data_IF_188253335913
#
_entry.id   IF_188253335913
#
_cell.length_a   1.000
_cell.length_b   1.000
_cell.length_c   1.000
_cell.angle_alpha   90.00
_cell.angle_beta   90.00
_cell.angle_gamma   90.00
#
_symmetry.space_group_name_H-M   'P 1'
#
loop_
_entity.id
_entity.type
_entity.pdbx_description
1 polymer ?
#
# COMPACT_ATOMS: atom_id res chain seq x y z
N UNK A 1 6.03 -18.55 30.27
CA UNK A 1 4.72 -17.96 30.94
C UNK A 1 3.83 -16.88 30.01
N UNK A 2 3.15 -17.40 28.80
CA UNK A 2 2.35 -16.28 27.93
C UNK A 2 3.71 -15.99 26.77
N UNK A 3 3.27 -16.18 26.03
CA UNK A 3 1.76 -16.39 25.01
C UNK A 3 2.36 -16.62 23.09
N UNK A 4 1.78 -17.43 22.41
CA UNK A 4 1.39 -17.46 21.02
C UNK A 4 1.44 -16.49 20.06
N UNK A 5 2.86 -16.78 19.46
CA UNK A 5 3.12 -16.32 18.56
C UNK A 5 2.22 -16.51 17.43
N UNK A 6 0.77 -16.09 16.81
CA UNK A 6 -0.14 -16.62 16.24
C UNK A 6 0.95 -16.73 14.53
N UNK A 7 0.65 -17.26 14.36
CA UNK A 7 1.07 -17.73 13.14
C UNK A 7 0.79 -17.34 11.60
N UNK A 8 2.09 -16.42 11.35
CA UNK A 8 1.53 -15.68 10.20
C UNK A 8 1.51 -16.79 9.20
N UNK A 9 0.11 -16.66 8.56
CA UNK A 9 0.13 -17.25 7.38
C UNK A 9 1.58 -17.81 6.20
N UNK A 10 2.33 -19.19 6.41
CA UNK A 10 3.33 -18.72 5.28
C UNK A 10 2.55 -19.28 3.78
N UNK A 11 2.22 -17.68 3.65
CA UNK A 11 1.75 -17.81 1.90
C UNK A 11 2.70 -18.46 1.15
N UNK A 12 2.13 -19.72 0.63
CA UNK A 12 3.22 -20.39 -0.31
C UNK A 12 3.34 -19.62 -1.68
N UNK A 13 4.44 -19.95 -2.62
CA UNK A 13 4.81 -19.68 -3.45
C UNK A 13 4.19 -19.88 -4.57
N UNK A 14 2.64 -19.65 -4.79
CA UNK A 14 2.23 -19.24 -5.83
C UNK A 14 2.14 -17.97 -6.52
N UNK A 15 2.66 -17.68 -7.81
CA UNK A 15 2.00 -16.16 -8.40
C UNK A 15 0.90 -16.61 -8.70
N UNK A 16 0.17 -15.96 -7.35
CA UNK A 16 -1.43 -15.79 -7.68
C UNK A 16 -1.41 -14.92 -9.08
N UNK A 17 -2.03 -15.47 -10.11
CA UNK A 17 -2.57 -14.63 -11.12
C UNK A 17 -3.29 -13.38 -10.78
N UNK A 18 -2.65 -12.26 -11.22
CA UNK A 18 -3.10 -10.93 -10.67
C UNK A 18 -4.05 -10.99 -11.58
N UNK A 19 -5.15 -10.52 -10.47
CA UNK A 19 -6.99 -9.96 -11.27
C UNK A 19 -7.47 -9.18 -10.32
N UNK A 20 -7.44 -7.85 -10.93
CA UNK A 20 -8.22 -6.50 -10.45
C UNK A 20 -9.47 -7.26 -9.50
N UNK A 21 -10.19 -8.10 -10.35
CA UNK A 21 -11.69 -8.54 -9.36
C UNK A 21 -11.40 -9.81 -8.80
N UNK A 22 -10.02 -10.80 -8.54
CA UNK A 22 -10.31 -10.95 -7.54
C UNK A 22 -9.42 -10.15 -6.30
N UNK A 23 -8.63 -9.70 -6.84
CA UNK A 23 -7.86 -8.29 -5.82
C UNK A 23 -9.36 -7.30 -5.07
N UNK A 24 -10.39 -7.02 -5.79
CA UNK A 24 -11.06 -6.32 -5.89
C UNK A 24 -12.43 -7.23 -4.24
N UNK A 25 -12.48 -7.91 -4.67
CA UNK A 25 -12.81 -9.06 -3.69
C UNK A 25 -12.45 -9.33 -2.33
N UNK A 26 -11.17 -9.50 -2.83
CA UNK A 26 -10.20 -9.96 -1.21
C UNK A 26 -10.47 -8.39 -0.61
N UNK A 27 -10.04 -7.28 -1.21
CA UNK A 27 -10.70 -6.00 -0.33
C UNK A 27 -12.07 -5.91 0.17
N UNK A 28 -13.14 -6.42 -0.12
CA UNK A 28 -14.59 -6.33 0.30
C UNK A 28 -14.56 -7.34 1.56
N UNK A 29 -13.60 -8.59 1.07
CA UNK A 29 -14.11 -9.67 2.43
C UNK A 29 -12.79 -9.19 4.01
N UNK A 30 -11.62 -9.17 3.18
CA UNK A 30 -10.68 -8.92 4.27
C UNK A 30 -10.24 -8.01 4.97
N UNK A 31 -10.64 -6.72 3.87
CA UNK A 31 -10.31 -5.52 4.19
C UNK A 31 -8.53 -4.92 3.66
N UNK A 32 -8.20 -5.63 3.36
CA UNK A 32 -6.57 -5.67 2.19
C UNK A 32 -6.30 -6.50 1.22
N UNK A 33 -5.25 -6.65 0.79
CA UNK A 33 -4.44 -7.37 -0.07
C UNK A 33 -3.10 -6.77 -0.32
N UNK A 34 -2.21 -8.05 -0.26
CA UNK A 34 -0.59 -7.88 -0.50
C UNK A 34 -0.67 -8.14 -1.81
N UNK A 35 0.73 -7.50 -2.18
CA UNK A 35 1.44 -7.42 -3.18
C UNK A 35 2.48 -7.84 -3.06
N UNK A 36 3.59 -8.72 -3.74
CA UNK A 36 5.36 -8.82 -3.75
C UNK A 36 5.29 -7.62 -4.39
N UNK A 37 6.03 -6.75 -4.83
CA UNK A 37 6.91 -6.28 -6.20
C UNK A 37 8.74 -5.45 -5.43
N UNK A 38 9.38 -6.38 -5.63
CA UNK A 38 10.62 -6.33 -5.83
C UNK A 38 11.36 -4.81 -6.25
N UNK A 39 10.73 -4.66 -7.40
CA UNK A 39 11.23 -3.22 -7.59
C UNK A 39 10.60 -1.84 -6.80
N UNK A 40 9.19 -2.18 -6.42
CA UNK A 40 9.47 -1.14 -5.27
C UNK A 40 10.01 -1.24 -4.12
N UNK A 41 10.33 -2.49 -3.65
CA UNK A 41 11.48 -2.93 -2.10
C UNK A 41 12.83 -1.71 -2.87
N UNK A 42 13.07 -1.48 -3.73
CA UNK A 42 14.29 -1.16 -4.31
C UNK A 42 14.22 0.45 -4.53
N UNK A 43 12.82 0.81 -4.91
CA UNK A 43 12.48 2.28 -5.30
C UNK A 43 12.44 2.89 -3.70
N UNK A 44 11.99 1.93 -2.65
CA UNK A 44 11.96 3.00 -1.52
C UNK A 44 13.21 3.14 -0.92
N UNK A 45 13.83 2.19 -0.93
CA UNK A 45 15.57 2.28 -0.27
C UNK A 45 15.95 3.65 -1.32
N UNK A 46 15.99 3.73 -2.17
CA UNK A 46 16.37 4.96 -3.39
C UNK A 46 15.95 6.03 -2.73
N UNK A 47 14.59 6.22 -2.89
CA UNK A 47 13.81 7.22 -1.88
C UNK A 47 14.22 7.50 -0.85
N UNK A 48 14.35 6.85 0.32
CA UNK A 48 14.62 7.05 1.66
C UNK A 48 16.32 7.70 1.36
N UNK A 49 17.23 7.35 0.74
CA UNK A 49 18.20 7.79 0.74
C UNK A 49 18.61 9.31 0.21
N UNK A 50 17.10 9.52 -0.56
CA UNK A 50 16.84 10.99 -0.55
C UNK A 50 16.19 12.07 0.28
N UNK A 51 16.04 11.46 1.71
CA UNK A 51 14.83 12.08 2.44
C UNK A 51 13.65 12.00 2.05
N UNK A 52 13.11 11.52 1.41
CA UNK A 52 11.79 10.99 0.79
C UNK A 52 11.27 12.10 -0.02
N UNK A 53 11.81 12.79 -0.45
CA UNK A 53 12.18 13.90 -1.63
C UNK A 53 10.72 14.08 -2.30
N UNK A 54 9.14 13.92 -2.08
CA UNK A 54 8.01 13.43 -2.55
C UNK A 54 7.71 14.86 -3.36
N UNK A 55 7.92 15.88 -2.88
CA UNK A 55 8.24 17.62 -3.53
C UNK A 55 9.08 17.92 -4.63
N UNK A 56 9.44 16.85 -5.25
CA UNK A 56 10.45 17.07 -6.44
C UNK A 56 10.22 15.96 -7.78
N UNK A 57 10.88 16.65 -8.36
CA UNK A 57 10.67 15.74 -10.26
C UNK A 57 11.30 14.16 -10.26
N UNK A 58 11.84 14.03 -9.38
CA UNK A 58 12.06 12.59 -8.63
C UNK A 58 11.20 11.82 -8.03
N UNK A 59 10.39 12.49 -6.93
CA UNK A 59 9.84 12.11 -6.21
C UNK A 59 8.54 11.86 -7.35
N UNK A 60 7.79 13.33 -8.09
CA UNK A 60 6.75 12.45 -8.78
C UNK A 60 7.13 11.10 -9.93
N UNK A 61 8.27 11.21 -10.17
CA UNK A 61 8.26 9.73 -11.28
C UNK A 61 8.43 8.74 -10.56
N UNK A 62 8.65 8.91 -9.42
CA UNK A 62 8.55 7.62 -8.10
C UNK A 62 7.09 6.83 -7.77
N UNK A 63 6.01 8.17 -7.74
CA UNK A 63 4.60 7.87 -7.46
C UNK A 63 4.20 7.43 -9.03
N UNK A 64 4.34 7.73 -9.68
CA UNK A 64 4.19 7.36 -11.34
C UNK A 64 4.45 5.70 -11.39
N UNK A 65 5.83 5.58 -11.40
CA UNK A 65 6.20 4.14 -11.17
C UNK A 65 5.88 3.23 -9.89
N UNK A 66 5.70 3.31 -9.07
CA UNK A 66 5.42 2.87 -7.83
C UNK A 66 3.74 2.75 -7.44
N UNK A 67 2.81 3.68 -7.74
CA UNK A 67 1.23 4.13 -7.01
C UNK A 67 0.57 4.10 -8.55
N UNK A 68 0.84 5.11 -9.43
CA UNK A 68 0.48 5.12 -10.54
C UNK A 68 0.36 4.02 -11.66
N UNK A 69 1.04 2.86 -11.32
CA UNK A 69 1.36 2.07 -12.41
C UNK A 69 0.38 1.12 -13.03
N UNK A 70 0.18 0.14 -14.16
CA UNK A 70 -0.79 -0.07 -14.55
C UNK A 70 -1.93 -1.14 -13.65
N UNK A 71 -0.54 -1.84 -12.75
CA UNK A 71 -1.85 -2.60 -12.04
C UNK A 71 -2.41 -1.71 -10.66
N UNK A 72 -1.83 -0.76 -10.34
CA UNK A 72 -2.59 -0.41 -8.94
C UNK A 72 -3.52 0.28 -9.85
N UNK A 73 -3.63 1.61 -10.63
CA UNK A 73 -4.73 1.62 -11.90
C UNK A 73 -5.67 0.79 -12.38
N UNK A 74 -5.68 -0.55 -12.92
CA UNK A 74 -6.94 -1.76 -12.88
C UNK A 74 -7.56 -1.78 -11.69
N UNK A 75 -7.01 -1.94 -10.82
CA UNK A 75 -7.23 -2.37 -9.27
C UNK A 75 -8.32 -1.07 -9.05
N UNK A 76 -7.92 0.16 -9.13
CA UNK A 76 -8.72 1.58 -9.01
C UNK A 76 -9.92 1.34 -9.64
N UNK A 77 -9.74 0.98 -11.03
CA UNK A 77 -10.74 1.09 -12.25
C UNK A 77 -11.96 -0.73 -12.03
N UNK A 78 -11.10 -0.93 -11.03
CA UNK A 78 -12.32 -2.03 -10.93
C UNK A 78 -13.47 -1.53 -10.33
N UNK A 79 -12.59 -0.88 -8.86
CA UNK A 79 -13.38 -0.73 -7.21
C UNK A 79 -14.26 0.53 -7.84
N UNK A 80 -14.00 1.57 -8.20
CA UNK A 80 -14.25 3.38 -8.84
C UNK A 80 -15.26 2.89 -10.16
N UNK A 81 -14.96 1.66 -11.07
CA UNK A 81 -15.59 1.70 -12.28
C UNK A 81 -14.73 3.44 -13.01
N UNK A 82 -16.04 3.93 -13.78
CA UNK A 82 -15.80 5.50 -14.64
C UNK A 82 -15.65 6.53 -13.75
N UNK A 83 -15.97 6.19 -12.37
CA UNK A 83 -15.60 8.18 -11.57
C UNK A 83 -14.10 8.40 -11.37
N UNK A 84 -13.97 9.52 -11.75
CA UNK A 84 -12.66 10.25 -10.90
C UNK A 84 -12.15 10.28 -9.90
N UNK A 85 -11.47 10.01 -9.82
CA UNK A 85 -10.32 9.42 -8.78
C UNK A 85 -9.58 11.14 -8.69
N UNK A 86 -9.48 10.83 -7.30
CA UNK A 86 -8.02 12.01 -6.94
C UNK A 86 -6.94 11.46 -5.90
N UNK A 87 -5.98 11.65 -6.53
CA UNK A 87 -4.58 10.85 -6.26
C UNK A 87 -4.17 11.64 -4.66
N UNK A 88 -4.68 11.49 -3.26
CA UNK A 88 -3.98 12.42 -2.36
C UNK A 88 -3.10 11.49 -1.90
N UNK A 89 -1.83 12.29 -1.80
CA UNK A 89 -0.44 12.35 -0.99
C UNK A 89 -0.80 12.56 0.61
N UNK A 90 -0.70 11.27 1.52
CA UNK A 90 0.05 11.67 2.90
C UNK A 90 0.78 11.40 3.03
N UNK A 91 1.60 12.46 3.53
CA UNK A 91 2.94 12.37 3.91
C UNK A 91 2.63 12.07 5.76
N UNK A 92 3.64 10.92 5.77
CA UNK A 92 4.07 10.07 7.02
C UNK A 92 3.62 10.22 7.94
N UNK A 93 3.05 9.57 8.66
CA UNK A 93 3.24 8.90 9.86
C UNK A 93 3.83 8.12 10.64
N UNK A 94 5.04 8.74 11.39
CA UNK A 94 5.58 8.51 12.08
C UNK A 94 4.97 7.05 12.97
N UNK A 95 5.67 6.10 13.17
CA UNK A 95 5.10 4.62 14.02
C UNK A 95 4.36 5.16 15.23
N UNK A 96 3.07 5.51 15.44
CA UNK A 96 2.19 5.74 16.87
C UNK A 96 1.76 4.52 17.24
N UNK A 97 2.68 3.70 18.28
CA UNK A 97 2.07 2.83 19.03
C UNK A 97 1.93 3.05 19.92
N UNK A 98 0.08 1.90 19.74
CA UNK A 98 -0.22 2.37 20.80
C UNK A 98 -1.86 3.03 20.81
N UNK A 99 -1.76 3.27 19.39
CA UNK A 99 -3.05 4.16 18.64
C UNK A 99 -3.76 3.66 17.36
N UNK A 100 -4.66 3.43 17.43
CA UNK A 100 -5.71 3.24 16.16
C UNK A 100 -5.94 4.74 15.16
N UNK A 101 -5.24 4.31 13.87
CA UNK A 101 -5.73 5.77 13.16
C UNK A 101 -6.86 4.86 12.51
N UNK A 102 -7.78 5.91 12.23
CA UNK A 102 -8.98 5.64 11.93
C UNK A 102 -9.45 6.85 10.82
N UNK A 103 -9.13 6.06 9.81
CA UNK A 103 -9.49 7.60 7.80
C UNK A 103 -11.20 7.66 8.04
N UNK A 104 -11.68 8.43 8.86
CA UNK A 104 -13.13 8.35 9.13
C UNK A 104 -13.32 9.57 7.91
N UNK A 105 -14.16 9.27 6.72
CA UNK A 105 -14.82 10.38 6.22
C UNK A 105 -16.03 10.61 6.73
N UNK A 106 -15.89 11.99 7.64
CA UNK A 106 -17.09 12.48 8.37
C UNK A 106 -18.29 14.02 7.31
N UNK A 107 -19.05 12.99 7.05
CA UNK A 107 -20.03 14.11 7.17
C UNK A 107 -21.09 13.72 6.13
N UNK A 108 -22.26 14.43 6.08
CA UNK A 108 -23.76 14.18 5.75
C UNK A 108 -23.42 13.18 4.16
N UNK A 109 -22.53 12.78 3.52
CA UNK A 109 -22.17 12.69 2.06
C UNK A 109 -21.11 11.29 2.17
N UNK A 110 -21.38 10.48 3.52
CA UNK A 110 -20.66 9.42 3.41
C UNK A 110 -21.18 8.19 2.90
N UNK A 111 -20.71 8.25 1.81
CA UNK A 111 -21.27 7.19 0.72
C UNK A 111 -19.54 6.54 0.04
N UNK A 112 -18.62 7.35 0.22
CA UNK A 112 -17.30 7.29 -1.12
C UNK A 112 -16.41 6.37 -0.56
N UNK A 113 -16.02 5.60 -1.32
CA UNK A 113 -14.82 4.63 -0.94
C UNK A 113 -13.80 5.24 -1.21
N UNK A 114 -12.92 4.82 -0.41
CA UNK A 114 -11.42 5.25 -0.94
C UNK A 114 -10.15 3.93 -1.01
N UNK A 115 -9.55 4.09 -1.53
CA UNK A 115 -8.41 2.95 -1.94
C UNK A 115 -7.45 3.73 -1.24
N UNK A 116 -6.57 3.22 -0.39
CA UNK A 116 -5.37 3.17 0.34
C UNK A 116 -4.06 2.32 -0.12
N UNK A 117 -3.53 2.75 -0.59
CA UNK A 117 -1.74 2.07 -1.39
C UNK A 117 -0.86 2.37 -0.36
N UNK A 118 -0.76 1.37 0.51
CA UNK A 118 0.76 1.33 1.21
C UNK A 118 1.49 0.89 1.10
N UNK A 119 3.15 1.70 0.85
CA UNK A 119 4.55 1.17 -0.19
C UNK A 119 4.91 0.54 1.15
N UNK A 120 5.44 -0.98 1.03
CA UNK A 120 6.19 -1.20 2.06
C UNK A 120 7.69 -1.81 1.71
N UNK A 121 8.46 -1.54 2.06
CA UNK A 121 9.74 -2.31 2.30
C UNK A 121 10.58 -3.00 3.46
N UNK A 122 10.78 -4.42 3.05
CA UNK A 122 11.03 -5.10 4.54
C UNK A 122 12.61 -4.52 4.36
N UNK A 123 13.02 -3.82 5.47
CA UNK A 123 14.51 -3.49 6.14
C UNK A 123 14.99 -4.86 6.25
N UNK A 124 16.10 -5.17 5.24
CA UNK A 124 16.74 -6.47 5.68
C UNK A 124 17.35 -5.36 6.82
N UNK A 125 16.85 -5.62 7.65
CA UNK A 125 18.38 -5.44 8.80
C UNK A 125 19.39 -6.57 8.55
N UNK A 126 20.27 -5.64 7.69
CA UNK A 126 21.48 -7.23 8.08
C UNK A 126 22.11 -6.44 9.42
N UNK A 127 21.87 -7.31 10.32
CA UNK A 127 22.92 -6.99 11.70
C UNK A 127 24.06 -7.92 11.01
N UNK A 128 24.72 -7.06 10.44
CA UNK A 128 26.31 -7.69 10.66
C UNK A 128 26.64 -7.27 11.34
N UNK A 129 26.91 -7.87 12.62
CA UNK A 129 28.06 -8.24 14.07
C UNK A 129 27.09 -7.11 15.21
#
# INVERSE_FOLDING_TARGET
>A
MFSEYHDIPQLSMESTKFSPEAVKESLFQEGFFYLEDLAVGEGILEMEKRGFEYFSEYGLNFCKQHILNARIMSIAESFFGDETCILAHWLRYTAYPGHILCFRRGGPKAGRCVLVVHLLSQRITSYLL
#
